data_IF_582365360044
#
_entry.id   IF_582365360044
#
_cell.length_a   1.000
_cell.length_b   1.000
_cell.length_c   1.000
_cell.angle_alpha   90.00
_cell.angle_beta   90.00
_cell.angle_gamma   90.00
#
_symmetry.space_group_name_H-M   'P 1'
#
loop_
_entity.id
_entity.type
_entity.pdbx_description
1 polymer ?
#
# COMPACT_ATOMS: atom_id res chain seq x y z
N UNK A 1 18.37 9.67 14.15
CA UNK A 1 17.25 9.91 12.44
C UNK A 1 16.46 8.96 12.45
N UNK A 2 15.21 9.58 12.92
CA UNK A 2 13.92 9.24 12.84
C UNK A 2 13.32 9.33 11.65
N UNK A 3 13.42 8.48 10.72
CA UNK A 3 12.43 8.35 9.59
C UNK A 3 10.82 7.93 10.13
N UNK A 4 10.21 8.96 9.89
CA UNK A 4 8.74 8.75 9.99
C UNK A 4 8.27 8.08 9.40
N UNK A 5 8.21 6.64 9.97
CA UNK A 5 7.68 5.85 9.71
C UNK A 5 5.92 6.39 9.44
N UNK A 6 5.28 5.92 8.24
CA UNK A 6 3.86 6.50 8.30
C UNK A 6 2.79 5.91 9.45
N UNK A 7 2.64 6.57 10.39
CA UNK A 7 1.84 6.34 11.46
C UNK A 7 0.29 6.53 11.18
N UNK A 8 -0.35 6.68 9.49
CA UNK A 8 -1.27 6.93 9.48
C UNK A 8 -2.86 5.84 9.78
N UNK A 9 -3.22 5.90 10.90
CA UNK A 9 -4.09 4.95 10.91
C UNK A 9 -5.15 5.18 10.09
N UNK A 10 -5.04 3.43 9.11
CA UNK A 10 -5.86 3.70 8.06
C UNK A 10 -7.65 2.91 8.85
N UNK A 11 -8.66 3.44 8.21
CA UNK A 11 -9.74 2.58 8.57
C UNK A 11 -9.77 1.26 7.74
N UNK A 12 -10.68 0.77 7.71
CA UNK A 12 -11.51 -0.63 6.99
C UNK A 12 -11.76 0.44 5.69
N UNK A 13 -12.63 1.45 5.45
CA UNK A 13 -12.98 1.84 4.54
C UNK A 13 -11.79 2.35 3.47
N UNK A 14 -10.86 2.80 4.00
CA UNK A 14 -9.33 3.73 3.19
C UNK A 14 -9.06 1.94 2.88
N UNK A 15 -8.82 1.42 3.72
CA UNK A 15 -8.01 -0.32 3.12
C UNK A 15 -8.88 -0.61 1.98
N UNK A 16 -10.24 -0.73 1.83
CA UNK A 16 -11.13 -1.91 1.21
C UNK A 16 -11.27 -0.81 -0.39
N UNK A 17 -10.92 0.67 -0.08
CA UNK A 17 -11.17 1.68 -1.33
C UNK A 17 -9.88 1.66 -1.85
N UNK A 18 -8.94 1.37 -1.30
CA UNK A 18 -7.85 1.64 -1.97
C UNK A 18 -7.60 0.31 -2.27
N UNK A 19 -7.48 -0.90 -1.82
CA UNK A 19 -7.44 -2.43 -2.62
C UNK A 19 -8.19 -2.75 -3.25
N UNK A 20 -9.39 -2.58 -3.18
CA UNK A 20 -10.49 -2.73 -4.24
C UNK A 20 -11.04 -1.99 -5.31
N UNK A 21 -10.92 -0.69 -4.79
CA UNK A 21 -11.18 0.71 -5.93
C UNK A 21 -10.30 0.78 -6.71
N UNK A 22 -9.00 0.90 -6.45
CA UNK A 22 -8.05 1.13 -7.20
C UNK A 22 -6.72 -0.37 -7.67
N UNK A 23 -6.13 -0.89 -6.54
CA UNK A 23 -5.42 -1.92 -6.54
C UNK A 23 -5.73 -3.20 -7.73
N UNK A 24 -6.78 -3.50 -7.57
CA UNK A 24 -7.16 -5.21 -8.09
C UNK A 24 -8.07 -4.78 -9.47
N UNK A 25 -8.67 -3.29 -9.56
CA UNK A 25 -9.05 -3.37 -10.85
C UNK A 25 -7.63 -2.70 -11.98
N UNK A 26 -6.65 -2.05 -11.52
CA UNK A 26 -5.51 -1.97 -12.14
C UNK A 26 -4.57 -2.86 -12.27
N UNK A 27 -4.68 -3.97 -11.26
CA UNK A 27 -3.64 -5.18 -11.38
C UNK A 27 -4.92 -6.30 -11.30
N UNK A 28 -5.43 -6.93 -12.12
CA UNK A 28 -6.18 -8.12 -11.86
C UNK A 28 -5.76 -8.93 -11.76
N UNK A 29 -4.00 -9.67 -11.76
CA UNK A 29 -3.04 -10.44 -10.89
C UNK A 29 -2.48 -10.18 -9.89
N UNK A 30 -3.26 -9.13 -8.87
CA UNK A 30 -2.55 -8.87 -8.08
C UNK A 30 -2.63 -9.93 -6.89
N UNK A 31 -0.96 -10.28 -6.34
CA UNK A 31 -1.16 -11.36 -5.47
C UNK A 31 -0.26 -11.13 -4.21
N UNK A 32 -0.89 -10.86 -3.21
CA UNK A 32 0.51 -11.25 -2.13
C UNK A 32 1.31 -12.99 -1.85
N UNK A 33 2.18 -12.47 -2.47
CA UNK A 33 3.42 -13.86 -2.17
C UNK A 33 4.12 -13.98 -0.59
N UNK A 34 4.85 -14.87 -0.17
CA UNK A 34 5.53 -15.09 0.86
C UNK A 34 5.42 -14.76 2.06
N UNK A 35 3.70 -15.52 2.17
CA UNK A 35 3.93 -15.75 3.81
C UNK A 35 4.50 -16.46 4.37
N UNK A 36 5.26 -16.01 5.60
CA UNK A 36 5.78 -16.77 6.29
C UNK A 36 5.56 -17.55 7.67
N UNK A 37 6.06 -18.42 8.46
CA UNK A 37 5.28 -18.99 9.57
C UNK A 37 4.52 -18.32 10.56
N UNK A 38 3.72 -17.35 10.96
CA UNK A 38 2.89 -16.46 11.25
C UNK A 38 3.16 -16.31 12.77
N UNK A 39 4.77 -16.40 13.00
CA UNK A 39 5.04 -16.35 14.50
C UNK A 39 4.37 -15.42 14.96
N UNK A 40 3.93 -15.53 16.60
CA UNK A 40 3.55 -14.82 17.38
C UNK A 40 4.52 -14.22 18.31
N UNK A 41 4.67 -12.53 18.65
CA UNK A 41 5.39 -12.10 19.03
C UNK A 41 4.98 -11.93 20.51
N UNK A 42 5.59 -11.50 21.33
CA UNK A 42 5.46 -11.08 23.10
C UNK A 42 3.99 -10.29 23.23
N UNK A 43 3.72 -9.47 22.33
CA UNK A 43 2.62 -8.57 22.58
C UNK A 43 1.29 -9.34 22.22
N UNK A 44 1.15 -10.37 21.33
CA UNK A 44 0.18 -11.20 20.95
C UNK A 44 -0.40 -11.27 19.62
N UNK A 45 0.99 -10.46 18.46
CA UNK A 45 0.76 -9.93 17.40
C UNK A 45 1.04 -11.28 16.12
N UNK A 46 0.55 -11.61 15.56
CA UNK A 46 1.14 -12.38 14.10
C UNK A 46 2.08 -11.87 13.47
N UNK A 47 3.70 -11.39 13.59
CA UNK A 47 4.70 -11.55 12.49
C UNK A 47 4.19 -12.24 10.65
N UNK A 48 3.89 -11.53 9.99
CA UNK A 48 3.61 -12.07 8.88
C UNK A 48 4.24 -10.88 7.80
N UNK A 49 5.41 -11.77 6.75
CA UNK A 49 6.39 -11.17 5.65
C UNK A 49 5.25 -11.48 4.56
N UNK A 50 5.00 -10.31 3.81
CA UNK A 50 4.24 -10.67 2.75
C UNK A 50 4.99 -9.45 1.28
N UNK A 51 4.89 -10.34 0.09
CA UNK A 51 5.09 -9.52 -0.97
C UNK A 51 4.19 -9.00 -2.00
N UNK A 52 4.08 -7.73 -2.51
CA UNK A 52 2.95 -7.61 -3.23
C UNK A 52 3.59 -7.84 -5.02
N UNK A 53 2.83 -8.36 -5.83
CA UNK A 53 3.50 -8.80 -7.11
C UNK A 53 1.86 -8.95 -8.25
N UNK A 54 2.33 -8.23 -9.00
CA UNK A 54 1.11 -8.12 -10.34
C UNK A 54 1.37 -7.69 -11.60
N UNK A 55 0.86 -7.44 -12.66
CA UNK A 55 0.81 -6.66 -14.26
C UNK A 55 -0.49 -5.51 -14.23
N UNK A 56 0.22 -4.50 -14.08
CA UNK A 56 -0.61 -3.21 -14.78
C UNK A 56 -1.19 -3.74 -15.78
N UNK A 57 -2.52 -4.00 -16.19
CA UNK A 57 -3.43 -4.23 -17.33
C UNK A 57 -4.68 -4.10 -17.32
N UNK A 58 -4.89 -3.68 -16.15
CA UNK A 58 -6.65 -3.61 -16.19
C UNK A 58 -6.97 -1.91 -16.32
N UNK A 59 -7.73 -1.49 -15.06
CA UNK A 59 -7.52 0.15 -15.09
C UNK A 59 -6.75 0.62 -14.82
N UNK A 60 -6.81 2.37 -15.50
CA UNK A 60 -5.81 3.34 -14.67
C UNK A 60 -5.73 3.12 -13.41
N UNK A 61 -4.09 3.23 -12.79
CA UNK A 61 -4.16 3.21 -11.20
C UNK A 61 -3.98 4.64 -11.09
N UNK A 62 -5.28 5.18 -10.29
CA UNK A 62 -5.97 6.13 -9.71
C UNK A 62 -5.50 6.26 -8.42
N UNK A 63 -4.19 6.42 -7.64
CA UNK A 63 -3.94 6.75 -6.11
C UNK A 63 -4.36 7.91 -6.16
N UNK A 64 -4.65 7.94 -4.53
CA UNK A 64 -5.11 9.63 -3.70
C UNK A 64 -4.10 10.49 -3.99
N UNK A 65 -3.86 11.73 -4.28
CA UNK A 65 -3.36 12.67 -4.37
C UNK A 65 -2.14 12.32 -5.53
N UNK A 66 -2.24 11.59 -6.52
CA UNK A 66 -1.03 11.19 -7.44
C UNK A 66 -2.09 11.39 -8.88
N UNK A 67 -1.64 11.37 -9.78
CA UNK A 67 -1.20 11.33 -11.18
C UNK A 67 -1.96 10.38 -11.66
N UNK A 68 -3.14 9.43 -12.40
CA UNK A 68 -3.49 8.39 -12.42
C UNK A 68 -2.62 8.00 -13.59
N UNK A 69 -2.08 6.69 -13.51
CA UNK A 69 -1.40 6.15 -14.51
C UNK A 69 -2.22 5.12 -15.03
N UNK A 70 -1.92 5.66 -16.63
CA UNK A 70 -2.33 4.17 -17.74
C UNK A 70 -2.06 3.13 -17.41
N UNK A 71 -2.24 2.07 -18.09
CA UNK A 71 -2.21 0.50 -18.10
C UNK A 71 -0.72 0.82 -18.83
N UNK A 72 0.04 0.21 -18.13
CA UNK A 72 1.86 0.04 -18.34
C UNK A 72 2.28 -0.97 -19.24
N UNK A 73 1.28 -2.10 -19.13
CA UNK A 73 1.75 -3.65 -19.25
C UNK A 73 2.95 -4.17 -18.38
N UNK A 74 3.47 -3.19 -17.35
CA UNK A 74 4.78 -3.75 -16.43
C UNK A 74 4.01 -4.85 -15.57
N UNK A 75 4.96 -5.72 -15.63
CA UNK A 75 5.26 -6.44 -14.34
C UNK A 75 5.85 -5.43 -12.90
N UNK A 76 5.52 -5.85 -11.58
CA UNK A 76 5.99 -5.40 -10.64
C UNK A 76 6.29 -6.08 -9.53
N UNK A 77 6.99 -6.21 -8.75
CA UNK A 77 7.56 -7.17 -7.92
C UNK A 77 8.24 -6.32 -6.86
N UNK A 78 7.81 -6.27 -5.29
CA UNK A 78 7.84 -5.05 -4.16
C UNK A 78 8.21 -5.83 -3.75
N UNK A 79 9.51 -5.00 -2.43
CA UNK A 79 10.08 -5.67 -1.60
C UNK A 79 8.67 -6.10 -0.36
N UNK A 80 9.70 -7.04 0.33
CA UNK A 80 9.16 -7.98 1.32
C UNK A 80 8.38 -6.84 2.42
N UNK A 81 7.08 -7.21 2.49
CA UNK A 81 6.81 -6.06 3.60
C UNK A 81 5.99 -6.77 4.71
N UNK A 82 6.29 -6.65 5.85
CA UNK A 82 6.51 -7.39 7.30
C UNK A 82 5.05 -6.54 8.07
N UNK A 83 3.63 -7.03 8.52
CA UNK A 83 3.17 -6.70 8.93
C UNK A 83 2.62 -7.36 10.02
N UNK A 84 2.67 -7.03 11.52
CA UNK A 84 2.14 -7.20 12.36
C UNK A 84 0.36 -7.12 12.22
N UNK A 85 -0.25 -8.01 12.48
CA UNK A 85 -1.52 -8.43 12.59
C UNK A 85 -2.11 -9.61 14.00
N UNK A 86 -3.20 -8.31 14.44
CA UNK A 86 -3.59 -8.95 15.77
C UNK A 86 -4.73 -10.00 15.23
N UNK A 87 -4.95 -10.92 15.68
CA UNK A 87 -6.25 -11.70 15.67
C UNK A 87 -7.00 -11.92 17.43
N UNK A 88 -8.47 -11.64 17.30
CA UNK A 88 -9.45 -11.44 18.53
C UNK A 88 -9.80 -12.43 17.78
N UNK A 89 -10.44 -13.59 18.58
CA UNK A 89 -11.89 -15.03 17.99
C UNK A 89 -11.20 -15.31 16.63
N UNK A 90 -12.02 -14.96 16.05
CA UNK A 90 -12.04 -15.97 14.27
C UNK A 90 -11.39 -14.80 13.33
N UNK A 91 -11.66 -13.03 13.74
CA UNK A 91 -11.18 -12.05 13.31
C UNK A 91 -9.79 -11.12 13.31
N UNK A 92 -9.50 -10.37 12.05
CA UNK A 92 -8.35 -9.67 12.55
C UNK A 92 -8.68 -8.46 12.96
N UNK A 93 -8.38 -7.93 14.21
CA UNK A 93 -8.76 -6.77 14.49
C UNK A 93 -7.78 -5.28 14.44
N UNK A 94 -6.61 -5.69 14.35
CA UNK A 94 -5.51 -5.10 14.01
C UNK A 94 -4.82 -5.57 12.78
N UNK A 95 -3.96 -4.41 12.05
CA UNK A 95 -2.79 -4.84 11.27
C UNK A 95 -2.03 -3.29 11.00
N UNK A 96 -0.67 -3.66 11.47
CA UNK A 96 0.40 -2.65 11.85
C UNK A 96 1.44 -2.91 10.94
N UNK A 97 1.23 -2.17 9.38
CA UNK A 97 2.73 -2.36 8.26
C UNK A 97 3.94 -1.30 9.09
N UNK A 98 4.98 -2.22 9.15
CA UNK A 98 6.14 -1.95 9.82
C UNK A 98 6.73 -1.08 8.17
N UNK A 99 7.28 0.09 8.41
CA UNK A 99 7.85 0.66 7.37
C UNK A 99 9.29 -0.19 6.54
N UNK A 100 8.85 -0.22 5.32
CA UNK A 100 9.94 -0.84 4.64
C UNK A 100 10.43 -0.27 2.90
N UNK A 101 11.48 0.11 3.18
CA UNK A 101 12.02 0.71 1.64
C UNK A 101 11.35 0.21 0.77
N UNK A 102 11.04 0.30 -0.49
CA UNK A 102 10.35 -0.20 -1.60
C UNK A 102 9.13 -1.37 -1.62
N UNK A 103 8.35 -1.07 -0.07
CA UNK A 103 6.64 -1.83 -0.31
C UNK A 103 6.01 -1.13 -0.40
N UNK A 104 4.84 -1.29 -0.45
CA UNK A 104 3.53 -0.24 -0.34
C UNK A 104 3.07 0.64 -1.30
N UNK A 105 2.37 1.58 -1.24
CA UNK A 105 1.18 2.11 -2.11
C UNK A 105 2.34 3.28 -3.03
N UNK A 106 3.64 3.34 -2.28
CA UNK A 106 4.10 4.45 -3.33
C UNK A 106 5.11 3.90 -4.24
N UNK A 107 5.64 2.85 -3.93
CA UNK A 107 6.84 1.95 -4.37
C UNK A 107 5.85 1.24 -5.51
N UNK A 108 4.67 0.95 -5.18
CA UNK A 108 3.89 0.41 -6.37
C UNK A 108 4.25 1.81 -7.22
N UNK A 109 3.66 2.35 -7.46
CA UNK A 109 3.36 3.88 -8.27
C UNK A 109 4.41 4.03 -8.92
N UNK A 110 5.60 3.83 -8.54
CA UNK A 110 6.65 4.11 -9.02
C UNK A 110 7.61 3.09 -9.52
N UNK A 111 7.21 1.77 -9.69
CA UNK A 111 7.56 0.72 -10.32
C UNK A 111 6.57 0.62 -11.22
N UNK A 112 5.55 1.21 -10.97
CA UNK A 112 4.65 1.21 -12.48
C UNK A 112 4.90 2.49 -13.21
N UNK A 113 5.83 3.23 -13.57
CA UNK A 113 6.05 4.78 -14.25
C UNK A 113 5.68 5.79 -13.47
N UNK A 114 4.97 5.60 -12.38
CA UNK A 114 4.86 6.53 -12.04
C UNK A 114 5.89 7.75 -11.26
N UNK A 115 6.21 9.46 -11.57
CA UNK A 115 6.79 10.19 -10.61
C UNK A 115 6.31 10.90 -9.32
N UNK A 116 6.68 10.38 -8.24
CA UNK A 116 6.13 10.83 -7.22
C UNK A 116 6.10 12.67 -6.92
N UNK A 117 5.11 13.30 -6.51
CA UNK A 117 5.42 15.04 -6.52
C UNK A 117 6.45 14.94 -5.76
N UNK A 118 7.17 16.15 -6.77
CA UNK A 118 7.93 16.29 -5.99
C UNK A 118 7.61 17.19 -4.62
N UNK A 119 8.39 17.18 -3.33
CA UNK A 119 7.67 18.03 -2.02
C UNK A 119 7.38 19.22 -2.20
N UNK A 120 7.74 19.99 -3.27
CA UNK A 120 6.89 20.96 -3.55
C UNK A 120 5.45 20.93 -3.91
N UNK A 121 5.23 20.22 -5.24
CA UNK A 121 3.57 20.14 -5.70
C UNK A 121 2.73 19.06 -4.69
N UNK A 122 3.38 18.47 -2.95
CA UNK A 122 2.62 17.69 -2.02
C UNK A 122 2.22 18.70 -0.96
N UNK A 123 3.05 19.97 -1.01
CA UNK A 123 2.63 21.43 -0.26
C UNK A 123 1.21 22.73 -0.90
N UNK A 124 1.40 22.26 -2.47
CA UNK A 124 0.61 23.03 -3.12
C UNK A 124 -0.78 22.57 -3.07
N UNK A 125 -0.88 20.94 -3.19
CA UNK A 125 -2.32 20.23 -2.94
C UNK A 125 -2.79 20.38 -1.58
N UNK A 126 -2.41 20.18 -0.43
CA UNK A 126 -2.52 20.21 0.71
C UNK A 126 -3.05 22.04 0.50
N UNK A 127 -2.09 22.91 0.50
CA UNK A 127 -2.55 24.90 0.26
C UNK A 127 -4.50 24.74 -0.69
N UNK A 128 -4.72 23.65 -1.46
CA UNK A 128 -5.89 24.38 -1.97
C UNK A 128 -6.70 24.00 -1.13
N UNK A 129 -7.55 25.29 -0.92
CA UNK A 129 -8.88 24.74 -0.42
C UNK A 129 -10.30 23.93 -0.76
N UNK A 130 -10.82 23.54 -0.40
CA UNK A 130 -12.01 22.35 -0.60
C UNK A 130 -12.54 23.02 -1.23
N UNK A 131 -13.09 22.42 -2.94
CA UNK A 131 -13.88 23.31 -3.78
C UNK A 131 -15.26 23.18 -3.40
N UNK A 132 -15.93 24.17 -3.70
CA UNK A 132 -17.02 25.08 -3.58
C UNK A 132 -18.42 23.79 -3.70
#
# INVERSE_FOLDING_TARGET
MGEEGYTKKFTKADYIGLTAGVVLPAIPDFKWGHACSGDVDDDGFCIVTVQATGHHTGAPLAMPGLEPLPPSGRHFCLAEEVQKVKVVGDKVAEIQVLPNKGAGPRALYAALGGKAPSQAAAAAAAAAPPLP
#
